data_IF_631594020729
#
_entry.id   IF_631594020729
#
_cell.length_a   1.000
_cell.length_b   1.000
_cell.length_c   1.000
_cell.angle_alpha   90.00
_cell.angle_beta   90.00
_cell.angle_gamma   90.00
#
_symmetry.space_group_name_H-M   'P 1'
#
loop_
_entity.id
_entity.type
_entity.pdbx_description
1 polymer ?
#
# COMPACT_ATOMS: atom_id res chain seq x y z
N UNK A 1 2.81 -30.15 -5.42
CA UNK A 1 1.61 -29.18 -6.37
C UNK A 1 1.47 -30.39 -7.43
N UNK A 2 0.99 -31.31 -7.46
CA UNK A 2 0.10 -31.65 -8.81
C UNK A 2 0.48 -30.46 -10.01
N UNK A 3 1.42 -31.04 -11.65
CA UNK A 3 1.53 -30.18 -11.95
C UNK A 3 -0.13 -29.96 -13.14
N UNK A 4 -0.55 -30.90 -13.16
CA UNK A 4 -2.22 -31.00 -13.95
C UNK A 4 -3.29 -30.05 -13.16
N UNK A 5 -2.94 -29.83 -11.67
CA UNK A 5 -4.08 -29.00 -10.85
C UNK A 5 -3.43 -27.59 -10.75
N UNK A 6 -2.27 -27.27 -11.24
CA UNK A 6 -1.67 -25.87 -11.31
C UNK A 6 -2.17 -25.71 -12.47
N UNK A 7 -2.47 -26.49 -13.95
CA UNK A 7 -2.29 -26.22 -15.07
C UNK A 7 -4.41 -25.45 -15.49
N UNK A 8 -4.71 -26.78 -14.63
CA UNK A 8 -6.41 -26.47 -14.37
C UNK A 8 -6.41 -24.88 -13.81
N UNK A 9 -5.62 -24.61 -12.33
CA UNK A 9 -6.27 -23.35 -11.58
C UNK A 9 -5.53 -22.18 -12.55
N UNK A 10 -4.65 -21.97 -13.44
CA UNK A 10 -3.74 -21.05 -14.59
C UNK A 10 -4.87 -20.63 -15.50
N UNK A 11 -5.87 -22.06 -16.25
CA UNK A 11 -6.51 -21.75 -17.29
C UNK A 11 -7.91 -21.99 -17.63
N UNK A 12 -8.41 -22.63 -16.13
CA UNK A 12 -10.32 -22.74 -16.07
C UNK A 12 -10.61 -21.70 -14.96
N UNK A 13 -11.52 -20.71 -14.88
CA UNK A 13 -12.50 -20.19 -14.34
C UNK A 13 -13.75 -20.92 -13.83
N UNK A 14 -13.72 -21.52 -12.50
CA UNK A 14 -14.55 -22.34 -11.57
C UNK A 14 -15.65 -22.06 -11.24
N UNK A 15 -16.61 -21.91 -12.08
CA UNK A 15 -18.22 -20.96 -12.05
C UNK A 15 -19.56 -22.06 -11.07
N UNK A 16 -19.32 -21.64 -9.69
CA UNK A 16 -20.63 -21.92 -8.97
C UNK A 16 -21.53 -21.62 -9.30
N UNK A 17 -22.72 -22.24 -9.94
CA UNK A 17 -24.04 -22.38 -10.06
C UNK A 17 -24.61 -21.89 -8.75
N UNK A 18 -25.31 -20.87 -8.58
CA UNK A 18 -26.32 -20.53 -7.54
C UNK A 18 -27.59 -20.79 -7.74
N UNK A 19 -28.06 -22.17 -7.73
CA UNK A 19 -29.28 -23.16 -8.18
C UNK A 19 -29.53 -24.44 -6.86
N UNK A 20 -30.82 -24.94 -7.09
CA UNK A 20 -30.91 -26.09 -5.97
C UNK A 20 -29.80 -27.50 -6.26
N UNK A 21 -29.64 -27.12 -7.53
CA UNK A 21 -28.57 -28.32 -7.87
C UNK A 21 -27.22 -27.95 -8.38
N UNK A 22 -26.32 -28.09 -7.09
CA UNK A 22 -24.98 -27.22 -7.07
C UNK A 22 -24.14 -27.82 -8.03
N UNK A 23 -24.05 -27.45 -8.97
CA UNK A 23 -23.21 -27.56 -10.10
C UNK A 23 -22.04 -27.16 -10.82
N UNK A 24 -20.93 -27.07 -10.59
CA UNK A 24 -19.71 -26.89 -10.92
C UNK A 24 -19.41 -26.42 -12.70
N UNK A 25 -19.24 -25.56 -13.23
CA UNK A 25 -18.99 -25.48 -14.46
C UNK A 25 -17.75 -25.10 -14.22
N UNK A 26 -16.87 -25.28 -15.29
CA UNK A 26 -15.55 -24.99 -16.00
C UNK A 26 -15.42 -23.87 -16.93
N UNK A 27 -15.26 -22.76 -17.28
CA UNK A 27 -14.94 -22.17 -18.12
C UNK A 27 -13.42 -21.82 -18.55
N UNK A 28 -12.98 -22.11 -19.42
CA UNK A 28 -11.59 -22.08 -20.34
C UNK A 28 -11.20 -20.16 -20.50
N UNK A 29 -10.10 -19.76 -19.89
CA UNK A 29 -9.83 -18.35 -19.75
C UNK A 29 -9.12 -18.28 -21.02
N UNK A 30 -9.37 -17.28 -21.31
CA UNK A 30 -8.60 -16.34 -22.95
C UNK A 30 -7.06 -16.39 -22.45
N UNK A 31 -6.04 -16.33 -23.62
CA UNK A 31 -4.42 -15.62 -23.03
C UNK A 31 -4.20 -14.77 -22.56
N UNK A 32 -5.42 -13.98 -22.41
CA UNK A 32 -4.59 -12.87 -21.48
C UNK A 32 -5.39 -13.21 -19.92
N UNK A 33 -6.33 -13.86 -19.68
CA UNK A 33 -6.81 -14.12 -18.37
C UNK A 33 -6.02 -15.40 -17.79
N UNK A 34 -4.94 -16.43 -18.36
CA UNK A 34 -4.61 -16.98 -18.54
C UNK A 34 -3.07 -16.44 -17.69
N UNK A 35 -2.43 -15.51 -18.17
CA UNK A 35 -1.54 -14.99 -18.14
C UNK A 35 -1.47 -14.19 -17.28
N UNK A 36 -2.77 -13.63 -16.79
CA UNK A 36 -2.93 -12.34 -15.52
C UNK A 36 -3.01 -13.36 -14.66
N UNK A 37 -3.40 -14.69 -14.19
CA UNK A 37 -3.80 -15.60 -13.03
C UNK A 37 -2.05 -15.90 -13.17
N UNK A 38 -1.49 -16.33 -13.74
CA UNK A 38 0.25 -16.78 -13.48
C UNK A 38 0.99 -15.29 -12.99
N UNK A 39 0.86 -14.38 -13.24
CA UNK A 39 1.37 -13.11 -12.87
C UNK A 39 1.24 -12.86 -11.47
N UNK A 40 -0.32 -13.26 -11.56
CA UNK A 40 -0.62 -13.04 -9.54
C UNK A 40 -0.02 -13.87 -9.11
N UNK A 41 -0.17 -15.57 -9.43
CA UNK A 41 0.23 -16.29 -8.66
C UNK A 41 1.86 -16.29 -8.25
N UNK A 42 2.54 -15.69 -9.44
CA UNK A 42 4.23 -14.99 -8.85
C UNK A 42 4.18 -14.01 -8.19
N UNK A 43 3.39 -13.06 -8.15
CA UNK A 43 3.25 -11.41 -6.81
C UNK A 43 2.93 -12.21 -5.61
N UNK A 44 2.22 -13.23 -5.60
CA UNK A 44 1.48 -13.53 -4.19
C UNK A 44 2.33 -14.72 -4.24
N UNK A 45 3.55 -15.91 -4.80
CA UNK A 45 4.35 -16.34 -3.89
C UNK A 45 5.42 -15.80 -3.19
N UNK A 46 6.01 -14.68 -4.22
CA UNK A 46 6.91 -13.22 -3.81
C UNK A 46 6.66 -12.99 -2.67
N UNK A 47 5.24 -12.52 -2.37
CA UNK A 47 4.70 -11.59 -0.78
C UNK A 47 4.97 -12.41 0.07
N UNK A 48 4.21 -13.42 -0.13
CA UNK A 48 4.54 -14.82 1.24
C UNK A 48 5.74 -15.12 1.56
N UNK A 49 6.89 -15.08 0.65
CA UNK A 49 8.22 -15.11 0.95
C UNK A 49 8.62 -14.63 1.75
N UNK A 50 8.41 -13.24 0.95
CA UNK A 50 8.86 -12.22 2.14
C UNK A 50 8.04 -11.90 3.39
N UNK A 51 6.79 -11.85 3.73
CA UNK A 51 6.12 -12.29 4.96
C UNK A 51 6.75 -13.06 5.72
N UNK A 52 7.15 -14.26 5.13
CA UNK A 52 7.87 -15.82 5.41
C UNK A 52 9.14 -15.05 5.91
N UNK A 53 9.65 -14.31 5.72
CA UNK A 53 11.10 -13.95 5.95
C UNK A 53 10.98 -12.59 6.79
N UNK A 54 10.19 -11.95 6.63
CA UNK A 54 10.02 -11.30 7.55
C UNK A 54 9.04 -11.66 9.65
N UNK A 55 8.91 -12.35 9.05
CA UNK A 55 7.86 -13.33 10.44
C UNK A 55 9.22 -13.66 10.98
N UNK A 56 10.46 -14.48 10.24
CA UNK A 56 11.21 -14.83 11.06
C UNK A 56 11.93 -14.01 11.71
N UNK A 57 12.71 -13.06 11.18
CA UNK A 57 13.41 -12.02 11.25
C UNK A 57 12.77 -11.22 13.04
N UNK A 58 11.33 -11.19 12.51
CA UNK A 58 10.63 -10.58 14.05
C UNK A 58 10.75 -11.86 15.00
N UNK A 59 10.22 -13.13 14.70
CA UNK A 59 10.36 -13.83 15.64
C UNK A 59 11.64 -14.29 16.69
N UNK A 60 13.35 -13.96 16.16
CA UNK A 60 13.92 -13.75 16.24
C UNK A 60 14.62 -12.67 17.34
N UNK A 61 13.70 -11.51 16.81
CA UNK A 61 14.42 -10.15 17.40
C UNK A 61 13.32 -9.69 18.39
N UNK A 62 12.54 -9.94 18.24
CA UNK A 62 11.28 -9.70 19.41
C UNK A 62 11.35 -9.57 21.00
N UNK A 63 10.63 -8.26 21.31
CA UNK A 63 11.74 -8.24 22.56
C UNK A 63 10.22 -8.71 24.05
N UNK A 64 10.64 -9.92 24.56
CA UNK A 64 9.47 -10.23 25.92
C UNK A 64 8.94 -9.39 26.85
N UNK A 65 9.97 -8.41 26.88
CA UNK A 65 9.74 -7.56 28.32
C UNK A 65 8.65 -6.72 28.55
N UNK A 66 8.45 -6.62 30.25
CA UNK A 66 6.96 -5.79 30.10
C UNK A 66 6.66 -4.27 29.86
N UNK A 67 7.98 -3.19 30.02
CA UNK A 67 8.37 -2.02 29.70
C UNK A 67 8.96 -2.46 28.13
N UNK A 68 8.04 -1.57 27.32
CA UNK A 68 8.41 -1.82 25.77
C UNK A 68 8.48 -0.05 25.72
N UNK A 69 9.35 0.35 25.29
CA UNK A 69 9.84 2.16 24.88
C UNK A 69 10.54 1.19 23.43
N UNK A 70 9.34 2.18 22.10
CA UNK A 70 9.80 1.67 20.88
C UNK A 70 10.40 2.96 20.42
N UNK A 71 11.34 2.84 19.36
CA UNK A 71 11.79 3.89 18.97
C UNK A 71 11.76 2.84 17.24
N UNK A 72 11.22 4.11 16.69
CA UNK A 72 10.18 3.34 15.11
C UNK A 72 11.58 4.56 14.23
N UNK A 73 12.35 3.21 13.15
CA UNK A 73 12.77 4.27 11.97
C UNK A 73 12.02 3.84 10.91
N UNK A 74 12.13 4.76 10.34
CA UNK A 74 11.26 4.89 8.66
C UNK A 74 12.86 4.97 7.39
N UNK A 75 12.46 4.24 6.63
CA UNK A 75 13.45 4.32 5.24
C UNK A 75 12.09 3.67 4.14
N UNK A 76 11.90 5.23 3.38
CA UNK A 76 11.41 4.87 2.00
C UNK A 76 11.56 5.45 1.09
N UNK A 77 11.72 5.12 -0.61
CA UNK A 77 12.07 5.81 -1.46
C UNK A 77 11.58 7.18 -1.43
N UNK A 78 12.42 7.80 -2.06
CA UNK A 78 12.35 9.25 -2.56
C UNK A 78 11.78 9.29 -4.06
N UNK A 79 11.39 10.71 -4.24
CA UNK A 79 10.88 11.45 -5.51
C UNK A 79 11.49 10.82 -6.75
N UNK A 80 10.78 9.83 -7.41
CA UNK A 80 11.03 9.85 -9.03
C UNK A 80 10.46 10.70 -10.18
N UNK A 81 11.67 11.11 -10.83
CA UNK A 81 11.29 11.62 -11.77
C UNK A 81 12.00 10.96 -13.31
N UNK A 82 11.36 10.44 -13.91
CA UNK A 82 11.65 9.97 -15.47
C UNK A 82 11.24 9.98 -16.48
N UNK A 83 11.97 9.82 -17.92
CA UNK A 83 11.53 9.95 -19.07
C UNK A 83 10.34 9.66 -19.47
N UNK A 84 9.40 8.40 -18.78
CA UNK A 84 7.90 8.28 -18.82
C UNK A 84 7.69 7.30 -17.07
N UNK A 85 7.00 8.00 -16.55
CA UNK A 85 6.39 7.89 -15.23
C UNK A 85 5.68 6.85 -15.31
N UNK A 86 5.81 5.36 -14.83
CA UNK A 86 4.20 4.54 -14.56
C UNK A 86 3.61 4.75 -13.40
N UNK A 87 2.53 3.82 -13.66
CA UNK A 87 1.79 3.71 -11.69
C UNK A 87 2.71 3.60 -10.94
N UNK A 88 3.87 2.74 -10.87
CA UNK A 88 5.28 2.52 -9.91
C UNK A 88 5.33 4.52 -9.43
N UNK A 89 6.37 5.35 -10.48
CA UNK A 89 6.45 6.13 -10.12
C UNK A 89 5.54 7.24 -9.21
N UNK A 90 4.13 6.88 -10.18
CA UNK A 90 3.26 7.69 -9.50
C UNK A 90 2.82 7.44 -8.11
N UNK A 91 2.48 6.09 -7.70
CA UNK A 91 2.62 5.56 -6.31
C UNK A 91 3.55 5.91 -5.06
N UNK A 92 4.70 6.10 -5.73
CA UNK A 92 5.82 6.38 -4.98
C UNK A 92 5.65 7.86 -4.56
N UNK A 93 5.93 8.07 -5.67
CA UNK A 93 5.50 10.27 -5.67
C UNK A 93 4.46 10.80 -4.70
N UNK A 94 3.13 9.97 -4.72
CA UNK A 94 2.43 10.05 -3.70
C UNK A 94 2.71 9.34 -2.73
N UNK A 95 3.10 8.96 -1.81
CA UNK A 95 3.37 8.37 -0.90
C UNK A 95 4.54 9.65 -0.38
N UNK A 96 5.23 9.94 -0.63
CA UNK A 96 6.39 11.01 -0.63
C UNK A 96 5.25 12.43 -0.31
N UNK A 97 4.48 12.58 -1.36
CA UNK A 97 3.59 13.76 -0.79
C UNK A 97 2.80 13.94 0.33
N UNK A 98 1.99 12.40 0.82
CA UNK A 98 1.25 12.49 2.10
C UNK A 98 2.03 12.27 3.41
N UNK A 99 3.45 11.97 2.67
CA UNK A 99 4.68 11.94 3.89
C UNK A 99 4.54 13.55 4.61
N UNK A 100 5.39 13.72 3.50
CA UNK A 100 5.38 15.69 3.91
C UNK A 100 4.36 16.32 4.13
N UNK A 101 3.17 16.06 3.68
CA UNK A 101 1.93 16.86 4.47
C UNK A 101 1.86 16.31 6.14
N UNK A 102 2.27 14.70 6.31
CA UNK A 102 1.88 13.93 7.82
C UNK A 102 3.17 15.03 8.06
N UNK A 103 4.46 15.47 8.00
CA UNK A 103 5.39 15.91 8.59
C UNK A 103 5.31 17.68 8.77
N UNK A 104 4.61 17.88 8.12
CA UNK A 104 4.27 19.69 8.08
C UNK A 104 2.95 19.56 9.44
N UNK A 105 2.30 18.73 9.00
CA UNK A 105 0.76 18.65 9.85
C UNK A 105 1.68 18.33 11.70
N UNK A 106 2.97 17.41 11.71
CA UNK A 106 2.96 16.93 12.73
C UNK A 106 4.22 18.07 13.57
N UNK A 107 4.71 18.49 12.41
CA UNK A 107 6.23 19.59 13.18
C UNK A 107 5.44 20.76 13.00
N UNK A 108 5.08 21.45 11.89
CA UNK A 108 4.65 22.77 12.20
C UNK A 108 3.60 23.07 13.00
N UNK A 109 2.69 22.54 12.76
CA UNK A 109 1.10 22.25 13.96
C UNK A 109 1.65 22.60 15.17
N UNK A 110 2.45 21.36 15.11
CA UNK A 110 2.44 21.19 16.96
C UNK A 110 3.30 21.81 17.72
N UNK A 111 4.59 22.74 17.35
CA UNK A 111 5.31 23.17 17.21
C UNK A 111 4.13 24.86 17.52
N UNK A 112 3.61 25.31 16.67
CA UNK A 112 2.65 26.39 16.74
C UNK A 112 1.52 26.11 18.60
N UNK A 113 0.97 25.08 18.28
CA UNK A 113 0.38 25.12 19.84
C UNK A 113 0.68 24.74 20.47
N UNK A 114 2.16 23.84 20.97
CA UNK A 114 3.00 24.29 22.06
C UNK A 114 3.55 25.33 22.45
N UNK A 115 4.48 26.43 21.50
CA UNK A 115 4.39 27.78 21.68
C UNK A 115 3.30 28.19 22.58
N UNK A 116 1.62 28.31 21.49
CA UNK A 116 0.73 29.20 22.61
C UNK A 116 0.44 28.64 23.68
N UNK A 117 0.82 26.98 23.93
CA UNK A 117 0.40 26.80 25.24
C UNK A 117 1.11 27.39 26.52
N UNK A 118 2.06 27.12 25.95
CA UNK A 118 3.69 27.78 27.10
C UNK A 118 3.40 29.34 27.11
N UNK A 119 2.90 30.09 26.46
CA UNK A 119 2.29 31.36 26.28
C UNK A 119 3.63 32.40 25.85
N UNK A 120 4.72 31.55 25.00
CA UNK A 120 5.22 32.27 24.46
C UNK A 120 4.96 32.67 23.20
N UNK A 121 5.60 34.37 22.87
CA UNK A 121 5.31 34.76 21.61
C UNK A 121 5.66 34.18 20.73
N UNK A 122 5.15 33.74 19.58
CA UNK A 122 5.35 33.00 18.43
C UNK A 122 4.53 33.88 16.98
N UNK A 123 5.63 33.94 16.46
CA UNK A 123 5.13 34.71 14.77
C UNK A 123 4.39 33.34 14.27
N UNK A 124 3.41 33.44 13.82
CA UNK A 124 2.85 32.31 12.99
C UNK A 124 3.69 32.21 11.65
N UNK A 125 4.00 31.10 11.35
CA UNK A 125 4.82 30.63 9.98
C UNK A 125 4.02 30.17 9.04
N UNK A 126 3.78 30.86 8.09
CA UNK A 126 2.97 30.05 6.72
C UNK A 126 3.54 29.01 6.27
N UNK A 127 2.57 28.14 5.69
CA UNK A 127 3.49 27.06 5.22
C UNK A 127 2.32 26.63 3.99
N UNK A 128 3.45 25.87 2.87
CA UNK A 128 2.47 24.98 1.95
C UNK A 128 1.92 24.14 2.65
N UNK A 129 0.56 23.88 2.03
CA UNK A 129 -0.18 22.57 2.59
C UNK A 129 -0.54 21.84 1.15
N UNK A 130 -0.14 20.55 1.69
CA UNK A 130 0.06 19.99 -0.10
C UNK A 130 -1.07 18.86 0.61
N UNK A 131 -2.15 19.07 1.29
CA UNK A 131 -3.40 18.84 1.52
C UNK A 131 -4.54 18.43 0.36
N UNK A 132 -3.80 19.62 -0.64
CA UNK A 132 -5.41 19.99 -1.96
C UNK A 132 -4.53 18.83 -2.77
N UNK A 133 -3.69 18.63 -3.02
CA UNK A 133 -2.68 17.83 -3.83
C UNK A 133 -3.31 16.37 -3.51
N UNK A 134 -2.71 15.66 -2.13
CA UNK A 134 -2.74 14.46 -1.39
C UNK A 134 -4.32 14.39 -2.39
N UNK A 135 -5.58 15.03 -1.67
CA UNK A 135 -7.25 15.15 -1.50
C UNK A 135 -7.51 14.59 -3.14
N UNK A 136 -7.21 15.17 -4.26
CA UNK A 136 -7.08 15.26 -5.63
C UNK A 136 -6.70 13.39 -5.57
N UNK A 137 -5.75 13.00 -4.80
CA UNK A 137 -5.34 11.48 -5.38
C UNK A 137 -5.82 10.70 -4.76
N UNK A 138 -6.20 10.51 -3.55
CA UNK A 138 -6.97 9.98 -2.52
C UNK A 138 -8.26 10.09 -2.29
N UNK A 139 -8.75 11.25 -2.42
CA UNK A 139 -10.16 11.33 -1.98
C UNK A 139 -11.24 10.63 -2.43
N UNK A 140 -12.34 10.43 -1.55
CA UNK A 140 -13.41 9.67 -1.54
C UNK A 140 -14.23 9.65 -2.76
N UNK A 141 -14.35 10.66 -3.48
CA UNK A 141 -15.32 11.13 -4.53
C UNK A 141 -14.22 12.50 -5.77
N UNK A 142 -14.21 12.11 -6.71
CA UNK A 142 -13.09 12.67 -8.01
C UNK A 142 -12.07 13.07 -7.80
N UNK A 143 -11.29 12.08 -7.00
CA UNK A 143 -9.98 11.35 -6.81
C UNK A 143 -9.43 10.57 -8.02
N UNK A 144 -8.28 10.70 -8.39
CA UNK A 144 -7.64 10.24 -8.92
C UNK A 144 -7.60 8.51 -9.02
N UNK A 145 -7.51 8.23 -7.19
CA UNK A 145 -7.83 6.56 -7.41
C UNK A 145 -9.04 6.28 -7.29
N UNK A 146 -10.22 7.29 -6.92
CA UNK A 146 -11.71 6.81 -7.62
C UNK A 146 -11.95 6.75 -8.71
N UNK A 147 -11.07 7.07 -9.85
CA UNK A 147 -11.76 6.99 -11.64
C UNK A 147 -10.96 5.80 -12.30
N UNK A 148 -9.96 5.07 -10.98
CA UNK A 148 -9.23 3.95 -11.75
C UNK A 148 -9.70 2.63 -11.29
#
# INVERSE_FOLDING_TARGET
VEPSALERCLTLHELKAMGSRKSVTFQVLDPSGARNNRDTLAKELYQRVFSFVVDRINAQIDYQGKDVRLMGILDIYGFEVLQINSLEQFLINYVNESLQQYFIELTLKKEQEEYAEEGIEWENIDYFDNNPVVSMIEGKHKSVFAQL
#
